data_IF_493721934906
#
_entry.id   IF_493721934906
#
_cell.length_a   1.000
_cell.length_b   1.000
_cell.length_c   1.000
_cell.angle_alpha   90.00
_cell.angle_beta   90.00
_cell.angle_gamma   90.00
#
_symmetry.space_group_name_H-M   'P 1'
#
loop_
_entity.id
_entity.type
_entity.pdbx_description
1 polymer ?
#
# COMPACT_ATOMS: atom_id res chain seq x y z
N UNK A 1 2.55 20.53 -13.91
CA UNK A 1 2.39 21.37 -12.44
C UNK A 1 0.98 20.87 -11.82
N UNK A 2 -0.36 21.47 -12.19
CA UNK A 2 -1.53 20.76 -11.98
C UNK A 2 -1.93 19.46 -11.39
N UNK A 3 -1.37 18.18 -12.40
CA UNK A 3 -1.20 17.13 -12.46
C UNK A 3 -0.80 17.00 -11.31
N UNK A 4 0.24 17.04 -10.84
CA UNK A 4 1.22 16.95 -9.40
C UNK A 4 0.24 16.91 -8.06
N UNK A 5 -0.16 18.55 -7.95
CA UNK A 5 -1.09 18.80 -7.21
C UNK A 5 -2.75 18.26 -6.98
N UNK A 6 -3.01 17.52 -8.26
CA UNK A 6 -4.26 16.95 -7.98
C UNK A 6 -3.59 15.24 -7.66
N UNK A 7 -2.49 14.95 -7.83
CA UNK A 7 -2.02 13.72 -7.53
C UNK A 7 -1.97 13.52 -5.97
N UNK A 8 -1.36 14.81 -5.37
CA UNK A 8 -0.81 15.03 -3.82
C UNK A 8 -2.24 15.00 -3.13
N UNK A 9 -3.09 15.89 -3.49
CA UNK A 9 -4.63 15.83 -2.59
C UNK A 9 -5.42 14.56 -3.59
N UNK A 10 -5.24 13.32 -3.93
CA UNK A 10 -5.84 12.09 -4.61
C UNK A 10 -5.15 10.79 -3.30
N UNK A 11 -3.64 11.01 -3.29
CA UNK A 11 -2.93 10.66 -1.89
C UNK A 11 -3.34 10.90 -0.96
N UNK A 12 -4.03 11.78 -0.42
CA UNK A 12 -4.36 12.11 0.67
C UNK A 12 -5.32 11.50 0.91
N UNK A 13 -6.60 11.50 0.31
CA UNK A 13 -7.88 11.01 0.00
C UNK A 13 -7.32 9.23 -0.06
N UNK A 14 -6.83 8.64 -0.46
CA UNK A 14 -6.47 7.65 -1.03
C UNK A 14 -6.00 7.04 0.69
N UNK A 15 -5.10 7.50 1.68
CA UNK A 15 -4.34 7.53 2.54
C UNK A 15 -5.48 7.37 3.23
N UNK A 16 -6.55 8.22 3.79
CA UNK A 16 -7.87 8.07 4.75
C UNK A 16 -8.40 7.11 4.84
N UNK A 17 -8.48 6.18 3.06
CA UNK A 17 -9.36 4.98 2.75
C UNK A 17 -8.44 4.04 3.11
N UNK A 18 -7.56 3.93 2.76
CA UNK A 18 -6.08 3.07 3.22
C UNK A 18 -6.54 2.86 4.81
N UNK A 19 -6.18 3.78 5.79
CA UNK A 19 -6.31 3.69 7.32
C UNK A 19 -7.81 3.34 7.50
N UNK A 20 -8.88 3.58 6.79
CA UNK A 20 -10.20 2.84 7.54
C UNK A 20 -10.05 1.47 6.96
N UNK A 21 -9.44 1.14 6.00
CA UNK A 21 -9.78 -0.17 5.26
C UNK A 21 -8.60 -1.10 6.33
N UNK A 22 -7.53 -0.18 6.56
CA UNK A 22 -6.59 -1.79 7.57
C UNK A 22 -7.32 -1.66 8.95
N UNK A 23 -8.07 -0.49 9.40
CA UNK A 23 -8.90 -0.82 10.59
C UNK A 23 -9.84 -1.56 10.86
N UNK A 24 -10.65 -1.42 9.60
CA UNK A 24 -11.59 -3.02 9.30
C UNK A 24 -10.92 -4.17 9.43
N UNK A 25 -9.94 -4.00 8.91
CA UNK A 25 -8.73 -5.59 8.99
C UNK A 25 -8.53 -5.98 10.00
N UNK A 26 -7.86 -4.87 10.72
CA UNK A 26 -7.53 -5.35 12.09
C UNK A 26 -8.63 -5.59 12.83
N UNK A 27 -10.00 -5.16 12.66
CA UNK A 27 -11.04 -5.45 13.95
C UNK A 27 -11.77 -6.92 13.27
N UNK A 28 -11.59 -6.98 12.10
CA UNK A 28 -11.72 -8.89 11.56
C UNK A 28 -11.07 -9.39 12.50
N UNK A 29 -9.99 -9.60 12.17
CA UNK A 29 -8.71 -10.95 12.75
C UNK A 29 -8.73 -10.62 14.09
N UNK A 30 -9.55 -9.37 15.06
CA UNK A 30 -9.83 -9.52 16.28
C UNK A 30 -10.74 -10.09 16.65
N UNK A 31 -11.45 -10.44 15.66
CA UNK A 31 -12.83 -11.31 16.39
C UNK A 31 -12.86 -12.70 15.32
N UNK A 32 -11.97 -12.94 14.33
CA UNK A 32 -12.15 -13.99 13.66
C UNK A 32 -10.64 -14.91 14.00
N UNK A 33 -9.71 -13.93 14.06
CA UNK A 33 -7.97 -14.31 14.34
C UNK A 33 -8.11 -15.81 15.71
N UNK A 34 -7.58 -16.83 15.26
CA UNK A 34 -7.12 -17.40 16.90
C UNK A 34 -6.35 -16.82 17.64
N UNK A 35 -6.32 -17.31 19.18
CA UNK A 35 -5.68 -16.83 20.02
C UNK A 35 -4.50 -16.76 20.15
N UNK A 36 -3.65 -17.78 19.23
CA UNK A 36 -2.39 -18.15 19.49
C UNK A 36 -1.18 -16.85 18.95
N UNK A 37 -1.82 -16.22 17.90
CA UNK A 37 -0.87 -15.61 17.06
C UNK A 37 -1.58 -14.05 17.10
N UNK A 38 -3.13 -13.88 17.73
CA UNK A 38 -3.61 -12.10 17.19
C UNK A 38 -2.72 -11.40 17.90
N UNK A 39 -2.46 -11.43 18.68
CA UNK A 39 -1.41 -9.91 19.32
C UNK A 39 -0.37 -9.99 17.95
N UNK A 40 0.41 -10.91 17.53
CA UNK A 40 1.57 -10.77 17.25
C UNK A 40 1.31 -10.41 15.67
N UNK A 41 0.46 -10.78 15.14
CA UNK A 41 0.04 -10.38 13.41
C UNK A 41 -0.66 -9.12 13.64
N UNK A 42 -1.58 -8.89 14.79
CA UNK A 42 -2.55 -7.54 14.77
C UNK A 42 -0.77 -6.31 14.81
N UNK A 43 -0.11 -6.50 15.55
CA UNK A 43 1.10 -5.94 15.64
C UNK A 43 1.93 -5.75 14.83
N UNK A 44 2.31 -7.15 13.78
CA UNK A 44 2.44 -6.78 12.50
C UNK A 44 1.90 -5.98 11.79
N UNK A 45 0.22 -6.30 11.22
CA UNK A 45 -0.09 -5.51 10.54
C UNK A 45 -0.02 -3.95 10.69
N UNK A 46 0.12 -3.41 12.01
CA UNK A 46 0.11 -1.99 12.52
C UNK A 46 1.71 -1.57 11.89
N UNK A 47 2.77 -2.52 12.45
CA UNK A 47 4.08 -2.17 11.97
C UNK A 47 4.20 -2.31 9.89
N UNK A 48 3.72 -3.01 9.86
CA UNK A 48 3.93 -3.18 8.31
C UNK A 48 3.58 -2.05 7.74
N UNK A 49 1.99 -1.58 8.23
CA UNK A 49 1.47 -0.36 7.39
C UNK A 49 2.41 0.71 7.58
N UNK A 50 2.78 0.92 8.88
CA UNK A 50 3.85 2.23 9.53
C UNK A 50 4.79 1.93 8.17
N UNK A 51 5.54 1.04 8.27
CA UNK A 51 7.02 0.63 7.60
C UNK A 51 6.67 1.05 5.96
N UNK A 52 5.36 0.53 5.16
CA UNK A 52 5.01 0.66 3.97
C UNK A 52 4.75 2.23 3.66
N UNK A 53 4.48 3.06 4.08
CA UNK A 53 3.91 4.82 4.52
C UNK A 53 5.43 5.45 4.43
N UNK A 54 6.33 4.53 5.06
CA UNK A 54 7.55 5.59 5.26
C UNK A 54 8.66 5.13 3.71
N UNK A 55 8.48 3.69 3.70
CA UNK A 55 9.26 3.26 2.33
C UNK A 55 8.68 4.03 1.32
N UNK A 56 7.21 4.05 0.80
CA UNK A 56 6.68 5.14 -0.29
C UNK A 56 7.09 5.87 -0.16
N UNK A 57 7.51 7.29 0.63
CA UNK A 57 8.15 8.04 0.55
C UNK A 57 9.40 8.07 0.11
N UNK A 58 10.39 7.15 0.49
CA UNK A 58 11.86 7.23 0.40
C UNK A 58 11.66 7.03 -0.98
N UNK A 59 11.36 5.81 -1.50
CA UNK A 59 11.11 4.86 -2.93
C UNK A 59 10.71 5.77 -3.56
N UNK A 60 9.63 6.97 -3.82
CA UNK A 60 9.11 7.37 -4.41
C UNK A 60 10.19 8.90 -4.79
N UNK A 61 10.87 9.19 -3.72
CA UNK A 61 11.82 10.36 -3.96
C UNK A 61 12.75 10.30 -4.37
N UNK A 62 13.52 9.11 -4.17
CA UNK A 62 14.82 7.82 -4.98
C UNK A 62 14.47 7.84 -6.67
N UNK A 63 13.10 7.60 -6.82
CA UNK A 63 12.50 7.19 -8.24
C UNK A 63 12.23 8.73 -9.07
N UNK A 64 11.95 9.66 -8.15
CA UNK A 64 11.78 11.04 -9.24
C UNK A 64 13.49 11.45 -9.65
N UNK A 65 14.35 11.22 -8.51
CA UNK A 65 15.63 11.87 -8.65
C UNK A 65 16.75 11.15 -9.50
N UNK A 66 16.21 9.94 -9.85
CA UNK A 66 16.39 8.82 -10.93
C UNK A 66 16.24 9.25 -12.19
N UNK A 67 14.89 10.29 -12.18
CA UNK A 67 15.01 10.69 -13.54
C UNK A 67 15.72 11.63 -14.25
N UNK A 68 16.77 11.89 -13.45
CA UNK A 68 18.10 13.46 -13.67
C UNK A 68 17.11 14.56 -14.37
N UNK A 69 16.04 14.43 -14.64
CA UNK A 69 15.31 15.97 -14.62
C UNK A 69 15.28 16.87 -13.91
N UNK A 70 15.42 18.10 -14.45
CA UNK A 70 15.41 19.13 -13.46
C UNK A 70 14.03 20.10 -13.35
N UNK A 71 15.09 21.37 -12.26
CA UNK A 71 13.80 21.84 -11.55
C UNK A 71 12.04 20.70 -11.11
N UNK A 72 11.40 21.36 -11.10
CA UNK A 72 10.27 20.29 -10.60
C UNK A 72 9.42 18.97 -10.61
N UNK A 73 10.64 19.09 -11.78
CA UNK A 73 9.98 17.48 -11.96
C UNK A 73 10.29 16.08 -11.42
N UNK A 74 11.27 15.93 -10.87
CA UNK A 74 11.48 15.03 -9.61
C UNK A 74 10.62 14.73 -8.57
N UNK A 75 9.81 15.99 -8.04
CA UNK A 75 8.83 16.30 -7.28
C UNK A 75 7.32 15.96 -7.83
N UNK A 76 7.25 16.21 -8.63
CA UNK A 76 5.82 15.93 -9.77
C UNK A 76 6.47 14.60 -10.07
N UNK A 77 7.20 13.92 -10.29
CA UNK A 77 7.40 12.31 -10.55
C UNK A 77 6.88 11.78 -9.13
N UNK A 78 7.91 12.15 -7.94
CA UNK A 78 7.50 11.33 -6.72
C UNK A 78 5.70 11.45 -6.60
N UNK A 79 5.06 12.67 -6.79
CA UNK A 79 3.78 13.12 -6.24
C UNK A 79 3.09 11.56 -7.16
N UNK A 80 3.21 11.55 -8.41
CA UNK A 80 2.49 10.48 -9.23
C UNK A 80 2.58 9.15 -8.63
N UNK A 81 4.17 8.98 -8.13
CA UNK A 81 4.79 7.05 -7.65
C UNK A 81 3.78 6.89 -6.64
N UNK A 82 3.61 8.12 -5.78
CA UNK A 82 3.02 7.87 -4.57
C UNK A 82 1.57 7.53 -4.81
N UNK A 83 0.81 8.27 -5.17
CA UNK A 83 -0.50 8.34 -5.69
C UNK A 83 -0.81 6.65 -6.17
N UNK A 84 -0.15 6.14 -7.57
CA UNK A 84 -0.09 4.69 -7.83
C UNK A 84 0.46 3.91 -6.80
N UNK A 85 1.35 4.00 -5.97
CA UNK A 85 1.19 3.29 -4.73
C UNK A 85 0.28 2.88 -3.88
N UNK A 86 0.00 4.51 -3.63
CA UNK A 86 -1.42 4.53 -2.97
C UNK A 86 -2.70 3.24 -3.37
N UNK A 87 -3.09 3.94 -4.49
CA UNK A 87 -3.63 2.81 -5.22
C UNK A 87 -3.74 1.15 -5.06
N UNK A 88 -2.52 0.76 -5.54
CA UNK A 88 -2.54 -0.60 -5.15
C UNK A 88 -2.31 -1.20 -4.24
N UNK A 89 -1.36 -0.15 -2.97
CA UNK A 89 -1.99 -0.62 -1.56
C UNK A 89 -3.43 -1.05 -0.83
N UNK A 90 -4.16 0.11 -1.25
CA UNK A 90 -5.67 0.10 -1.23
C UNK A 90 -6.11 -1.49 -2.16
N UNK A 91 -5.98 -1.76 -3.10
CA UNK A 91 -6.68 -2.76 -3.90
C UNK A 91 -6.12 -4.21 -2.77
N UNK A 92 -4.50 -4.09 -2.68
CA UNK A 92 -4.20 -5.19 -2.19
C UNK A 92 -4.93 -5.47 -0.03
N UNK A 93 -5.67 -4.32 0.31
CA UNK A 93 -6.21 -4.26 1.38
C UNK A 93 -7.54 -4.56 1.45
N UNK A 94 -8.04 -4.17 -0.17
CA UNK A 94 -9.60 -4.66 -0.54
C UNK A 94 -9.58 -5.70 -0.63
N UNK A 95 -8.51 -6.68 -1.17
CA UNK A 95 -8.37 -7.70 -1.68
C UNK A 95 -8.28 -9.12 -0.62
N UNK A 96 -7.53 -8.38 0.54
CA UNK A 96 -7.80 -9.25 1.74
C UNK A 96 -8.74 -9.27 2.64
N UNK A 97 -9.51 -7.68 2.28
CA UNK A 97 -10.79 -8.20 3.27
C UNK A 97 -11.88 -8.88 2.70
N UNK A 98 -11.89 -8.88 0.69
CA UNK A 98 -12.47 -9.67 0.55
C UNK A 98 -12.83 -11.22 0.38
N UNK A 99 -10.93 -11.56 0.26
CA UNK A 99 -11.15 -13.16 0.58
C UNK A 99 -11.37 -13.61 2.13
N UNK A 100 -10.99 -12.92 2.97
CA UNK A 100 -11.29 -13.23 4.64
C UNK A 100 -12.87 -13.28 4.31
N UNK A 101 -13.61 -11.98 4.12
CA UNK A 101 -15.49 -12.38 3.70
C UNK A 101 -15.44 -13.90 2.87
N UNK A 102 -15.04 -14.31 2.48
CA UNK A 102 -15.35 -14.89 1.56
C UNK A 102 -14.85 -17.12 2.36
N UNK A 103 -13.95 -16.40 3.34
CA UNK A 103 -13.64 -17.77 4.01
C UNK A 103 -14.61 -18.42 5.42
N UNK A 104 -14.58 -19.53 4.94
CA UNK A 104 -15.59 -20.50 5.90
C UNK A 104 -15.40 -20.18 7.22
N UNK A 105 -16.55 -20.06 8.27
CA UNK A 105 -16.14 -19.37 9.73
C UNK A 105 -15.15 -20.49 10.57
N UNK A 106 -15.57 -21.68 10.13
CA UNK A 106 -14.33 -23.07 10.74
C UNK A 106 -13.08 -23.06 10.57
N UNK A 107 -13.00 -22.51 9.26
CA UNK A 107 -11.13 -22.34 8.30
C UNK A 107 -10.63 -21.26 8.66
N UNK A 108 -11.83 -19.94 9.21
CA UNK A 108 -10.95 -18.46 8.90
C UNK A 108 -9.93 -18.19 10.22
N UNK A 109 -9.56 -18.64 10.37
CA UNK A 109 -8.35 -18.32 11.61
C UNK A 109 -6.95 -18.48 10.19
N UNK A 110 -6.71 -19.67 9.80
CA UNK A 110 -5.92 -20.60 8.70
C UNK A 110 -5.97 -19.52 7.35
N UNK A 111 -7.29 -18.80 6.81
CA UNK A 111 -7.28 -18.49 6.01
C UNK A 111 -7.35 -16.51 5.82
N UNK A 112 -7.21 -16.06 7.05
CA UNK A 112 -6.89 -15.10 7.23
C UNK A 112 -5.49 -14.91 7.03
N UNK A 113 -4.84 -15.44 7.55
CA UNK A 113 -2.85 -15.63 7.40
C UNK A 113 -2.49 -15.60 6.12
N UNK A 114 -3.57 -16.76 4.88
CA UNK A 114 -2.93 -16.37 3.67
C UNK A 114 -3.74 -15.64 2.69
N UNK A 115 -4.79 -14.55 3.30
CA UNK A 115 -5.38 -13.38 2.88
C UNK A 115 -4.80 -12.35 2.83
N UNK A 116 -4.02 -11.96 4.33
CA UNK A 116 -2.95 -10.84 4.37
C UNK A 116 -1.56 -11.09 3.91
N UNK A 117 -1.28 -12.19 3.26
CA UNK A 117 0.40 -12.71 3.27
C UNK A 117 0.52 -11.51 2.03
N UNK A 118 -0.10 -11.09 0.74
CA UNK A 118 0.32 -10.31 -0.13
C UNK A 118 0.33 -8.43 0.37
N UNK A 119 0.00 -8.37 1.79
CA UNK A 119 0.42 -7.41 2.19
C UNK A 119 1.81 -7.39 3.18
N UNK A 120 2.64 -8.08 2.98
CA UNK A 120 3.62 -8.38 3.23
C UNK A 120 4.93 -8.32 1.95
N UNK A 121 4.04 -8.07 0.99
CA UNK A 121 5.08 -8.17 -0.11
C UNK A 121 5.30 -6.37 -0.55
N UNK A 122 6.78 -6.65 -0.98
CA UNK A 122 7.92 -5.26 -1.23
C UNK A 122 6.61 -4.35 -1.88
N UNK A 123 7.36 -2.86 -1.64
CA UNK A 123 6.89 -2.12 -2.48
C UNK A 123 7.60 -2.41 -3.98
N UNK A 124 7.19 -2.88 -5.32
CA UNK A 124 7.41 -3.22 -6.33
C UNK A 124 7.31 -1.67 -6.85
N UNK A 125 8.87 -1.07 -7.19
CA UNK A 125 9.08 0.01 -7.82
C UNK A 125 7.98 -0.05 -9.75
N UNK A 126 7.22 0.19 -10.22
CA UNK A 126 6.05 0.09 -11.04
C UNK A 126 7.29 -0.38 -12.11
N UNK A 127 6.83 -1.60 -12.69
CA UNK A 127 7.81 -1.87 -14.20
C UNK A 127 7.82 -0.67 -15.67
N UNK A 128 7.96 0.68 -14.98
CA UNK A 128 7.87 1.83 -16.27
C UNK A 128 9.11 2.69 -16.28
N UNK A 129 10.36 1.61 -16.08
CA UNK A 129 11.44 1.96 -15.98
C UNK A 129 12.03 1.62 -17.49
N UNK A 130 10.76 1.29 -18.21
CA UNK A 130 10.90 0.97 -19.78
C UNK A 130 9.75 2.00 -20.63
N UNK A 131 8.91 3.47 -19.31
CA UNK A 131 8.08 4.08 -20.07
C UNK A 131 8.55 5.60 -20.31
N UNK A 132 9.63 5.56 -20.41
CA UNK A 132 10.39 7.11 -19.93
C UNK A 132 10.61 7.39 -21.31
N UNK A 133 9.36 8.77 -22.32
CA UNK A 133 9.90 9.01 -23.35
C UNK A 133 11.20 9.79 -23.35
N UNK A 134 12.43 9.25 -23.72
CA UNK A 134 13.47 10.61 -23.72
C UNK A 134 15.10 9.71 -23.81
N UNK A 135 14.92 8.09 -23.90
CA UNK A 135 16.16 7.35 -24.05
C UNK A 135 16.44 7.09 -25.83
N UNK A 136 16.51 8.32 -26.16
CA UNK A 136 17.65 8.12 -27.73
C UNK A 136 18.34 9.28 -27.75
#
# INVERSE_FOLDING_TARGET
MRTALDAAAQTAKLDAQIDARHRVLQQQYELDGGPYLRAGILAALIEQQRTWRAARVADCELAGLLTQAGGSWPHAWAAVCELRLAQQRLQRIDNALACIARAPEKSRELEYTGCVERLADPIEPAAWAEALPGQH
#
